data_IF_601860275124
#
_entry.id   IF_601860275124
#
_cell.length_a   1.000
_cell.length_b   1.000
_cell.length_c   1.000
_cell.angle_alpha   90.00
_cell.angle_beta   90.00
_cell.angle_gamma   90.00
#
_symmetry.space_group_name_H-M   'P 1'
#
loop_
_entity.id
_entity.type
_entity.pdbx_description
1 polymer ?
#
# COMPACT_ATOMS: atom_id res chain seq x y z
N UNK A 1 -68.99 17.66 -16.09
CA UNK A 1 -69.02 15.98 -15.52
C UNK A 1 -67.54 15.65 -15.73
N UNK A 2 -66.74 15.90 -14.95
CA UNK A 2 -64.89 15.57 -15.46
C UNK A 2 -64.14 15.66 -14.05
N UNK A 3 -64.77 15.66 -13.00
CA UNK A 3 -64.11 15.66 -11.98
C UNK A 3 -64.35 14.65 -10.53
N UNK A 4 -64.98 13.98 -11.23
CA UNK A 4 -64.86 12.54 -10.37
C UNK A 4 -64.25 11.37 -11.09
N UNK A 5 -64.25 11.30 -11.86
CA UNK A 5 -63.12 10.20 -12.54
C UNK A 5 -61.64 10.31 -11.83
N UNK A 6 -61.10 11.25 -11.92
CA UNK A 6 -59.88 11.54 -11.65
C UNK A 6 -59.43 10.61 -10.04
N UNK A 7 -60.20 10.90 -8.72
CA UNK A 7 -60.44 10.23 -7.53
C UNK A 7 -60.20 8.57 -7.64
N UNK A 8 -61.15 8.06 -8.26
CA UNK A 8 -61.76 6.90 -8.47
C UNK A 8 -59.82 6.01 -9.21
N UNK A 9 -59.34 6.81 -10.43
CA UNK A 9 -58.14 6.10 -10.79
C UNK A 9 -56.82 6.26 -9.83
N UNK A 10 -56.26 7.01 -8.96
CA UNK A 10 -55.46 7.30 -7.37
C UNK A 10 -55.52 6.09 -7.03
N UNK A 11 -57.60 5.59 -6.75
CA UNK A 11 -57.70 4.90 -5.60
C UNK A 11 -57.02 3.37 -6.12
N UNK A 12 -57.11 3.31 -7.33
CA UNK A 12 -56.94 2.14 -7.29
C UNK A 12 -55.98 1.88 -7.66
N UNK A 13 -54.65 2.65 -8.34
CA UNK A 13 -53.46 2.73 -8.09
C UNK A 13 -52.34 2.00 -6.44
N UNK A 14 -52.87 2.79 -5.56
CA UNK A 14 -52.63 2.77 -4.11
C UNK A 14 -53.44 1.47 -3.70
N UNK A 15 -54.34 0.92 -4.16
CA UNK A 15 -54.92 -0.35 -3.41
C UNK A 15 -54.36 -1.64 -4.35
N UNK A 16 -53.41 -1.47 -5.44
CA UNK A 16 -52.62 -2.50 -6.29
C UNK A 16 -51.29 -2.34 -6.14
N UNK A 17 -50.94 -1.43 -5.31
CA UNK A 17 -49.28 -1.48 -4.75
C UNK A 17 -49.14 -2.31 -3.31
N UNK A 18 -50.29 -1.78 -2.58
CA UNK A 18 -50.97 -2.51 -0.67
C UNK A 18 -51.32 -3.99 -1.43
N UNK A 19 -51.51 -4.80 -2.73
CA UNK A 19 -52.22 -6.40 -2.70
C UNK A 19 -50.72 -6.94 -3.35
N UNK A 20 -49.63 -6.16 -3.13
CA UNK A 20 -48.07 -7.31 -3.58
C UNK A 20 -47.59 -7.84 -2.20
N UNK A 21 -48.30 -7.72 -0.70
CA UNK A 21 -48.12 -8.62 0.43
C UNK A 21 -48.69 -9.99 1.28
N UNK A 22 -49.12 -10.46 0.04
CA UNK A 22 -49.29 -11.51 0.68
C UNK A 22 -49.44 -12.41 -0.84
N UNK A 23 -48.62 -13.22 -1.23
CA UNK A 23 -48.24 -14.44 -2.31
C UNK A 23 -47.34 -15.30 -1.17
N UNK A 24 -48.43 -16.10 -0.72
CA UNK A 24 -48.04 -17.62 -0.55
C UNK A 24 -46.71 -18.05 0.59
N UNK A 25 -46.84 -18.09 2.08
CA UNK A 25 -45.88 -19.25 2.81
C UNK A 25 -46.66 -20.43 2.72
N UNK A 26 -45.91 -20.94 1.07
CA UNK A 26 -46.00 -22.76 0.99
C UNK A 26 -44.79 -23.33 2.13
N UNK A 27 -45.36 -24.07 3.08
CA UNK A 27 -44.17 -25.01 3.38
C UNK A 27 -43.83 -25.87 2.50
N UNK A 28 -43.17 -25.56 0.98
CA UNK A 28 -42.41 -26.65 0.34
C UNK A 28 -41.40 -27.33 1.49
N UNK A 29 -41.86 -28.83 1.93
CA UNK A 29 -41.27 -29.80 1.79
C UNK A 29 -39.65 -29.68 2.20
N UNK A 30 -38.89 -30.11 3.74
CA UNK A 30 -38.02 -30.49 4.28
C UNK A 30 -37.65 -31.48 2.77
N UNK A 31 -36.47 -30.63 2.12
CA UNK A 31 -35.44 -31.58 1.65
C UNK A 31 -34.47 -31.65 1.84
N UNK A 32 -34.49 -32.70 2.44
CA UNK A 32 -32.80 -33.29 3.41
C UNK A 32 -31.72 -33.40 2.10
N UNK A 33 -31.55 -32.02 1.80
CA UNK A 33 -30.42 -31.76 1.71
C UNK A 33 -29.51 -31.93 2.92
N UNK A 34 -28.87 -33.02 2.72
CA UNK A 34 -28.11 -33.49 3.64
C UNK A 34 -26.48 -32.06 3.69
N UNK A 35 -26.96 -31.20 4.06
CA UNK A 35 -26.59 -29.69 3.90
C UNK A 35 -24.92 -29.77 4.79
N UNK A 36 -23.88 -30.67 3.75
CA UNK A 36 -22.49 -30.54 4.04
C UNK A 36 -22.45 -29.01 3.48
N UNK A 37 -22.61 -27.98 3.98
CA UNK A 37 -22.35 -26.32 4.57
C UNK A 37 -20.54 -26.65 4.48
N UNK A 38 -19.91 -27.05 3.53
CA UNK A 38 -18.70 -27.02 3.85
C UNK A 38 -17.87 -25.67 4.66
N UNK A 39 -17.18 -25.89 5.65
CA UNK A 39 -16.57 -25.28 6.37
C UNK A 39 -15.99 -24.38 5.67
N UNK A 40 -16.04 -22.92 6.05
CA UNK A 40 -15.71 -21.85 5.61
C UNK A 40 -14.13 -21.66 4.93
N UNK A 41 -13.47 -21.89 4.35
CA UNK A 41 -11.83 -22.35 3.85
C UNK A 41 -11.52 -20.84 3.97
N UNK A 42 -10.01 -20.65 4.68
CA UNK A 42 -9.44 -19.40 4.66
C UNK A 42 -8.39 -19.17 3.21
N UNK A 43 -8.55 -18.00 2.89
CA UNK A 43 -7.52 -17.98 1.69
C UNK A 43 -6.06 -18.35 1.89
N UNK A 44 -5.17 -19.43 0.91
CA UNK A 44 -3.80 -19.31 1.54
C UNK A 44 -3.30 -17.92 1.94
N UNK A 45 -1.92 -18.44 2.67
CA UNK A 45 -1.02 -16.87 3.07
C UNK A 45 0.24 -16.75 1.37
N UNK A 46 0.06 -15.71 1.42
CA UNK A 46 1.01 -15.97 0.20
C UNK A 46 2.70 -15.10 1.11
N UNK A 47 3.16 -15.56 0.05
CA UNK A 47 4.77 -15.69 0.55
C UNK A 47 5.60 -14.42 0.23
N UNK A 48 5.40 -13.17 1.36
CA UNK A 48 5.97 -11.89 0.86
C UNK A 48 7.46 -11.75 1.49
N UNK A 49 8.64 -10.86 1.02
CA UNK A 49 9.76 -10.54 1.66
C UNK A 49 9.70 -9.20 1.93
N UNK A 50 9.44 -8.32 3.37
CA UNK A 50 9.62 -7.32 3.53
C UNK A 50 11.20 -6.26 3.16
N UNK A 51 10.75 -5.16 2.88
CA UNK A 51 12.65 -4.48 2.86
C UNK A 51 12.27 -3.05 3.40
N UNK A 52 12.94 -2.28 3.59
CA UNK A 52 13.04 -0.86 3.35
C UNK A 52 12.70 -0.25 1.90
N UNK A 53 12.00 0.44 1.38
CA UNK A 53 11.58 1.05 0.00
C UNK A 53 12.83 1.75 -0.23
N UNK A 54 13.26 2.63 -1.86
CA UNK A 54 13.76 3.39 -2.41
C UNK A 54 13.81 4.76 -1.87
N UNK A 55 12.31 5.28 -1.48
CA UNK A 55 12.33 6.73 -1.19
C UNK A 55 11.65 6.55 0.47
N UNK A 56 12.40 7.76 0.99
CA UNK A 56 12.07 8.07 2.19
C UNK A 56 10.46 7.89 3.06
N UNK A 57 10.50 7.36 4.03
CA UNK A 57 9.58 6.96 4.47
C UNK A 57 8.27 5.79 3.97
N UNK A 58 9.39 4.86 2.69
CA UNK A 58 9.03 4.02 1.76
C UNK A 58 8.78 2.83 2.82
N UNK A 59 8.25 1.54 2.24
CA UNK A 59 8.65 0.24 2.49
C UNK A 59 8.15 -0.65 1.18
N UNK A 60 8.55 -1.54 0.89
CA UNK A 60 8.58 -2.53 -0.03
C UNK A 60 8.07 -3.65 0.20
N UNK A 61 8.02 -4.49 -0.41
CA UNK A 61 6.88 -5.92 -0.45
C UNK A 61 7.43 -7.21 -1.70
N UNK A 62 8.36 -7.86 -1.53
CA UNK A 62 8.64 -8.80 -2.63
C UNK A 62 7.79 -9.76 -2.39
N UNK A 63 6.53 -10.15 -3.31
CA UNK A 63 5.83 -11.51 -3.15
C UNK A 63 6.50 -12.44 -4.46
N UNK A 64 6.86 -13.92 -3.39
CA UNK A 64 7.76 -14.68 -4.40
C UNK A 64 6.87 -15.38 -4.79
N UNK A 65 5.79 -16.11 -4.06
CA UNK A 65 4.53 -17.15 -4.79
C UNK A 65 4.23 -16.85 -6.09
N UNK A 66 3.61 -17.35 -6.90
CA UNK A 66 2.34 -17.10 -8.03
C UNK A 66 1.26 -16.52 -7.61
N UNK A 67 1.59 -15.31 -8.35
CA UNK A 67 0.22 -14.59 -8.42
C UNK A 67 -0.51 -14.71 -9.69
N UNK A 68 -1.87 -15.12 -9.00
CA UNK A 68 -2.96 -14.99 -9.84
C UNK A 68 -3.59 -14.03 -10.74
N UNK A 69 -4.02 -13.60 -9.97
CA UNK A 69 -4.77 -11.83 -10.84
C UNK A 69 -3.98 -10.59 -10.68
N UNK A 70 -4.38 -9.24 -9.85
CA UNK A 70 -3.48 -7.97 -9.44
C UNK A 70 -3.54 -8.19 -8.29
N UNK A 71 -2.19 -7.39 -7.51
CA UNK A 71 -1.86 -7.48 -6.35
C UNK A 71 -2.54 -5.89 -5.68
N UNK A 72 -3.22 -6.35 -4.87
CA UNK A 72 -3.81 -4.81 -4.37
C UNK A 72 -3.37 -4.91 -2.92
N UNK A 73 -2.67 -3.90 -2.33
CA UNK A 73 -2.47 -3.19 -1.13
C UNK A 73 -3.15 -2.28 -0.22
N UNK A 74 -3.24 -2.27 1.02
CA UNK A 74 -3.82 -1.79 1.86
C UNK A 74 -2.77 -1.98 3.20
N UNK A 75 -2.92 -0.32 4.09
CA UNK A 75 -2.20 -0.63 5.22
C UNK A 75 -3.22 0.00 6.40
N UNK A 76 -3.66 -0.68 7.28
CA UNK A 76 -4.48 -0.68 8.93
C UNK A 76 -3.56 -0.33 9.57
N UNK A 77 -4.01 0.79 10.67
CA UNK A 77 -3.46 0.34 11.80
C UNK A 77 -3.86 -0.39 13.19
N UNK A 78 -4.35 -1.42 12.73
CA UNK A 78 -4.78 -2.82 12.96
C UNK A 78 -4.47 -3.86 12.08
N UNK A 79 -4.54 -5.04 12.93
CA UNK A 79 -4.75 -6.34 12.58
C UNK A 79 -5.78 -6.47 12.12
N UNK A 80 -6.68 -7.83 11.14
CA UNK A 80 -7.59 -7.54 10.37
C UNK A 80 -7.66 -9.42 10.31
N UNK A 81 -8.97 -10.10 10.39
CA UNK A 81 -8.76 -11.45 10.38
C UNK A 81 -8.48 -11.42 8.84
N UNK A 82 -7.84 -12.98 8.79
CA UNK A 82 -7.75 -13.48 6.93
C UNK A 82 -8.98 -13.77 6.08
N UNK A 83 -8.84 -13.09 5.44
CA UNK A 83 -10.07 -13.65 4.15
C UNK A 83 -10.36 -14.65 4.52
N UNK A 84 -11.37 -14.93 3.93
CA UNK A 84 -12.04 -16.73 3.53
C UNK A 84 -12.05 -16.48 1.55
N UNK A 85 -11.62 -17.83 1.23
CA UNK A 85 -12.31 -18.19 -0.59
C UNK A 85 -13.38 -17.48 -0.80
N UNK A 86 -12.91 -16.77 -1.65
CA UNK A 86 -14.37 -16.02 -2.57
C UNK A 86 -15.04 -15.09 -2.18
N UNK A 87 -14.12 -14.20 -0.88
CA UNK A 87 -14.61 -13.36 -0.18
C UNK A 87 -14.18 -11.98 -1.17
N UNK A 88 -15.03 -10.77 -1.27
CA UNK A 88 -14.54 -9.66 -2.27
C UNK A 88 -13.20 -8.77 -1.82
N UNK A 89 -12.43 -8.65 -2.38
CA UNK A 89 -11.59 -7.45 -2.40
C UNK A 89 -12.20 -6.31 -1.58
N UNK A 90 -11.33 -5.71 -1.18
CA UNK A 90 -11.68 -4.55 -0.19
C UNK A 90 -11.49 -3.43 -1.69
N UNK A 91 -12.71 -2.40 -1.43
CA UNK A 91 -12.61 -1.42 -2.15
C UNK A 91 -12.76 0.36 -2.12
N UNK A 92 -12.86 -0.13 -0.30
CA UNK A 92 -12.20 1.23 -0.27
C UNK A 92 -11.28 1.03 1.40
N UNK A 93 -10.58 2.07 1.46
CA UNK A 93 -9.36 2.20 2.62
C UNK A 93 -8.86 3.30 2.27
N UNK A 94 -8.52 4.54 3.65
CA UNK A 94 -7.32 5.55 3.62
C UNK A 94 -6.08 5.01 2.45
N UNK A 95 -5.33 3.92 2.87
CA UNK A 95 -4.42 3.51 2.10
C UNK A 95 -4.69 2.27 1.09
N UNK A 96 -5.89 2.23 0.94
CA UNK A 96 -5.72 1.12 -0.22
C UNK A 96 -5.16 1.36 -2.07
N UNK A 97 -4.72 0.86 -2.33
CA UNK A 97 -4.56 1.29 -3.76
C UNK A 97 -3.99 -0.08 -4.46
N UNK A 98 -4.29 -0.20 -6.13
CA UNK A 98 -4.54 -2.01 -6.62
C UNK A 98 -3.07 -1.40 -7.46
N UNK A 99 -3.23 -2.50 -7.95
CA UNK A 99 -1.85 -2.83 -9.39
C UNK A 99 -0.77 -2.97 -8.54
N UNK A 100 -0.38 -3.04 -7.38
CA UNK A 100 0.65 -3.14 -7.05
C UNK A 100 1.70 -3.65 -7.65
N UNK A 101 2.96 -3.43 -8.30
CA UNK A 101 3.95 -4.10 -8.79
C UNK A 101 4.91 -4.80 -7.45
N UNK A 102 4.95 -5.94 -7.56
CA UNK A 102 6.02 -6.59 -6.73
C UNK A 102 7.35 -6.02 -6.16
N UNK A 103 7.52 -5.40 -5.22
CA UNK A 103 8.88 -5.15 -4.95
C UNK A 103 8.99 -3.80 -5.34
N UNK A 104 7.92 -2.94 -5.34
CA UNK A 104 7.87 -1.64 -5.76
C UNK A 104 7.32 -0.94 -4.43
N UNK A 105 7.75 0.21 -4.31
CA UNK A 105 8.04 1.47 -3.12
C UNK A 105 6.70 1.32 -2.85
N UNK A 106 5.97 1.36 -1.49
CA UNK A 106 4.45 1.70 -1.04
C UNK A 106 5.06 2.84 0.37
N UNK A 107 4.23 3.67 -0.05
CA UNK A 107 4.69 5.45 0.89
C UNK A 107 3.53 5.21 1.51
N UNK A 108 1.81 5.20 0.86
CA UNK A 108 0.59 5.78 1.67
C UNK A 108 0.47 4.59 2.85
N UNK A 109 0.44 5.12 4.07
CA UNK A 109 -0.03 4.76 5.06
C UNK A 109 0.89 3.92 5.96
N UNK A 110 2.08 4.10 5.43
CA UNK A 110 3.64 3.77 5.97
C UNK A 110 4.10 4.08 7.50
N UNK A 111 3.97 3.30 8.39
CA UNK A 111 4.58 3.75 9.69
C UNK A 111 4.63 2.39 10.58
N UNK A 112 5.58 2.24 11.60
CA UNK A 112 5.66 1.61 12.45
C UNK A 112 4.72 0.68 13.34
N UNK A 113 4.29 -0.12 13.17
CA UNK A 113 3.32 -0.53 14.21
C UNK A 113 1.72 -0.46 13.24
N UNK A 114 1.88 0.00 12.18
CA UNK A 114 0.82 -0.37 11.31
C UNK A 114 0.84 -1.75 10.09
N UNK A 115 -0.07 -2.23 9.99
CA UNK A 115 -0.26 -3.37 9.16
C UNK A 115 -0.56 -3.63 7.95
N UNK A 116 0.37 -4.07 6.98
CA UNK A 116 0.46 -4.04 5.82
C UNK A 116 0.07 -5.23 5.04
N UNK A 117 -1.15 -5.26 4.64
CA UNK A 117 -2.22 -6.31 3.90
C UNK A 117 -1.71 -6.34 2.12
N UNK A 118 -1.72 -7.21 1.85
CA UNK A 118 -1.28 -7.69 0.42
C UNK A 118 -2.37 -8.71 -0.09
N UNK A 119 -3.45 -8.24 -1.20
CA UNK A 119 -4.56 -9.12 -1.57
C UNK A 119 -4.11 -9.84 -2.79
N UNK A 120 -3.69 -10.92 -3.49
CA UNK A 120 -3.81 -11.62 -5.05
C UNK A 120 -5.46 -11.71 -5.24
N UNK A 121 -5.79 -10.66 -6.03
CA UNK A 121 -7.14 -10.74 -6.87
C UNK A 121 -7.92 -10.79 -7.83
N UNK A 122 -8.33 -12.21 -7.88
CA UNK A 122 -9.16 -12.62 -9.45
C UNK A 122 -10.28 -11.64 -9.73
N UNK A 123 -10.21 -11.24 -10.92
CA UNK A 123 -10.60 -10.47 -11.25
C UNK A 123 -11.84 -10.97 -12.40
N UNK A 124 -12.00 -11.98 -12.43
CA UNK A 124 -12.53 -12.94 -13.66
C UNK A 124 -14.22 -13.31 -13.16
N UNK A 125 -14.40 -12.86 -11.58
CA UNK A 125 -15.69 -13.25 -10.84
C UNK A 125 -16.13 -12.60 -9.59
N UNK A 126 -15.72 -10.98 -10.26
CA UNK A 126 -16.09 -9.85 -9.05
C UNK A 126 -15.11 -9.70 -8.29
N UNK A 127 -13.54 -9.67 -8.61
CA UNK A 127 -12.58 -9.49 -7.68
C UNK A 127 -12.79 -9.98 -6.29
N UNK A 128 -12.30 -11.66 -6.50
CA UNK A 128 -12.37 -12.49 -5.09
C UNK A 128 -10.73 -12.46 -4.94
N UNK A 129 -10.65 -12.38 -3.62
CA UNK A 129 -9.47 -12.87 -2.96
C UNK A 129 -9.12 -14.06 -3.23
N UNK A 130 -7.92 -14.71 -3.59
CA UNK A 130 -7.55 -15.50 -4.01
C UNK A 130 -6.24 -16.56 -2.92
N UNK A 131 -5.55 -15.18 -2.70
CA UNK A 131 -4.59 -15.08 -1.41
C UNK A 131 -4.16 -13.43 -0.85
N UNK A 132 -3.49 -13.92 0.38
CA UNK A 132 -3.50 -12.94 1.25
C UNK A 132 -2.32 -13.03 2.41
N UNK A 133 -1.70 -12.23 2.06
CA UNK A 133 -0.95 -11.41 3.33
C UNK A 133 -0.90 -10.64 4.33
N UNK A 134 -0.37 -10.59 5.30
CA UNK A 134 0.01 -9.49 6.33
C UNK A 134 0.55 -9.51 7.49
N UNK A 135 1.59 -8.47 7.79
CA UNK A 135 2.45 -7.85 8.48
C UNK A 135 1.93 -7.01 9.15
N UNK A 136 2.72 -6.39 10.73
CA UNK A 136 2.79 -5.57 11.43
C UNK A 136 4.39 -4.78 10.68
N UNK A 137 4.68 -3.41 10.26
CA UNK A 137 5.39 -2.72 10.27
C UNK A 137 6.31 -2.44 11.31
N UNK A 138 7.93 -2.55 11.03
CA UNK A 138 8.47 -2.39 12.20
C UNK A 138 9.63 -1.46 11.48
N UNK A 139 10.25 -0.57 11.79
CA UNK A 139 11.18 0.97 12.07
C UNK A 139 12.45 0.31 10.77
N UNK A 140 12.73 -1.28 10.66
CA UNK A 140 13.75 -2.29 10.16
C UNK A 140 12.77 -1.99 8.74
N UNK A 141 11.32 -1.94 8.65
CA UNK A 141 11.17 -1.83 7.29
C UNK A 141 10.77 -1.30 6.58
N UNK A 142 11.14 0.00 7.14
CA UNK A 142 10.83 0.98 6.68
C UNK A 142 12.26 2.33 6.05
N UNK A 143 11.91 2.91 5.01
CA UNK A 143 13.46 3.61 4.83
C UNK A 143 13.11 4.81 5.68
N UNK A 144 14.24 5.10 6.33
CA UNK A 144 14.73 6.42 7.22
C UNK A 144 14.35 7.07 6.32
N UNK A 145 14.15 8.36 6.80
CA UNK A 145 13.96 9.68 6.64
C UNK A 145 15.34 10.42 7.05
N UNK A 146 15.95 10.45 5.97
CA UNK A 146 17.48 11.22 6.93
C UNK A 146 16.77 12.76 6.05
N UNK A 147 16.54 13.37 7.14
CA UNK A 147 16.42 15.38 7.21
C UNK A 147 17.64 15.09 7.77
N UNK A 148 18.86 15.42 6.37
CA UNK A 148 20.31 15.98 6.07
C UNK A 148 19.55 18.06 7.38
N UNK A 149 19.76 18.07 8.35
CA UNK A 149 19.56 19.37 9.12
C UNK A 149 21.07 19.89 8.56
N UNK A 150 21.40 20.83 7.57
CA UNK A 150 22.09 21.20 7.23
C UNK A 150 21.95 22.81 8.17
N UNK A 151 21.99 22.52 8.99
CA UNK A 151 22.69 23.92 10.27
C UNK A 151 23.79 24.41 9.18
N UNK A 152 22.82 25.41 8.36
CA UNK A 152 24.11 26.26 7.43
C UNK A 152 24.74 27.49 8.81
N UNK A 153 26.48 26.44 9.35
CA UNK A 153 27.20 27.20 10.10
C UNK A 153 27.50 28.84 9.45
N UNK A 154 26.89 29.64 9.89
CA UNK A 154 27.20 31.00 9.49
C UNK A 154 29.01 30.97 9.62
N UNK A 155 29.68 30.56 8.79
CA UNK A 155 31.18 30.43 8.90
C UNK A 155 31.38 32.11 8.33
N UNK A 156 32.12 32.63 9.11
CA UNK A 156 32.55 33.95 9.60
C UNK A 156 33.29 34.71 7.98
N UNK A 157 32.82 35.67 7.56
CA UNK A 157 34.15 36.08 6.32
C UNK A 157 34.68 37.53 7.11
N UNK A 158 35.95 36.50 7.71
CA UNK A 158 37.24 37.60 8.54
C UNK A 158 38.31 36.28 8.54
N UNK A 159 38.95 36.37 7.94
CA UNK A 159 40.34 37.17 8.29
C UNK A 159 41.13 36.76 7.26
N UNK A 160 41.70 38.17 6.71
CA UNK A 160 42.89 39.50 6.69
C UNK A 160 43.59 38.29 6.28
N UNK A 161 44.03 38.30 5.24
CA UNK A 161 45.25 38.74 4.15
C UNK A 161 46.58 39.28 5.09
N UNK A 162 47.41 38.01 6.03
CA UNK A 162 48.82 38.22 6.38
C UNK A 162 49.25 37.70 5.65
N UNK A 163 50.10 38.64 3.91
CA UNK A 163 51.13 37.87 4.20
C UNK A 163 52.41 38.33 4.85
N UNK A 164 53.66 37.28 4.55
CA UNK A 164 54.72 37.46 5.13
C UNK A 164 55.21 36.42 6.00
N UNK A 165 55.64 35.20 6.28
CA UNK A 165 57.74 35.26 6.02
C UNK A 165 57.80 33.82 5.66
N UNK A 166 58.65 33.68 5.24
CA UNK A 166 59.78 32.79 5.14
C UNK A 166 60.89 32.29 3.75
N UNK A 167 61.29 32.50 3.61
CA UNK A 167 62.62 31.65 2.33
C UNK A 167 63.84 32.63 2.14
N UNK A 168 64.48 32.60 3.67
CA UNK A 168 65.54 32.65 3.57
C UNK A 168 66.21 30.73 3.08
N UNK A 169 67.05 30.74 1.92
CA UNK A 169 68.37 30.61 1.71
C UNK A 169 68.94 30.05 0.56
N UNK A 170 70.56 30.77 -0.14
CA UNK A 170 71.22 30.30 -0.27
C UNK A 170 71.35 29.87 -2.07
N UNK A 171 71.68 30.87 -3.19
CA UNK A 171 72.44 30.73 -4.50
C UNK A 171 73.32 31.51 -4.86
N UNK A 172 74.71 31.26 -3.98
CA UNK A 172 76.08 31.90 -5.04
C UNK A 172 77.17 31.12 -4.63
N UNK A 173 77.80 30.53 -5.85
CA UNK A 173 79.52 30.61 -5.59
C UNK A 173 79.98 29.05 -6.73
N UNK A 174 79.82 29.03 -7.96
CA UNK A 174 80.96 29.27 -8.59
C UNK A 174 81.95 28.04 -8.85
N UNK A 175 81.58 27.90 -10.24
CA UNK A 175 83.17 27.52 -10.95
C UNK A 175 83.41 26.66 -11.24
N UNK A 176 83.24 26.56 -12.82
CA UNK A 176 84.04 25.32 -13.74
C UNK A 176 84.02 23.75 -13.86
N UNK A 177 83.53 23.46 -14.99
CA UNK A 177 83.64 22.53 -16.11
C UNK A 177 85.29 21.65 -16.05
N UNK A 178 85.78 20.55 -17.03
CA UNK A 178 85.06 19.80 -17.95
C UNK A 178 85.34 18.62 -17.65
N UNK A 179 84.23 17.45 -18.58
CA UNK A 179 84.41 16.56 -19.49
C UNK A 179 85.47 15.73 -18.89
N UNK A 180 85.54 13.84 -19.34
CA UNK A 180 86.22 13.21 -19.96
C UNK A 180 86.01 11.54 -19.50
N UNK A 181 85.36 10.49 -20.01
CA UNK A 181 85.07 9.99 -21.49
C UNK A 181 84.09 8.92 -20.93
#
# INVERSE_FOLDING_TARGET
MLKTIQRRMTVILIVSVLLHLFVGATPALAEDSNGYIAEPEFVPMLAVNLSPGETASATSATVTDYVYGNLLVNITEQEIATPLIGDAAPTAGDNLFADYESGADITTGVAAGNYLQIYDVDMEEGAQIVAFYQAELTEEDIKEDIEVDLEEDPDQNLDEDLEEEAGEDIEEGAEAEPVES
#
